data_IF_224464175090
#
_entry.id   IF_224464175090
#
_cell.length_a   1.000
_cell.length_b   1.000
_cell.length_c   1.000
_cell.angle_alpha   90.00
_cell.angle_beta   90.00
_cell.angle_gamma   90.00
#
_symmetry.space_group_name_H-M   'P 1'
#
loop_
_entity.id
_entity.type
_entity.pdbx_description
1 polymer ?
#
# COMPACT_ATOMS: atom_id res chain seq x y z
N UNK A 1 14.53 11.60 34.54
CA UNK A 1 14.33 12.90 33.53
C UNK A 1 13.25 13.72 34.55
N UNK A 2 13.24 15.55 34.45
CA UNK A 2 12.24 16.34 34.98
C UNK A 2 11.01 15.96 34.35
N UNK A 3 9.81 15.65 35.01
CA UNK A 3 8.40 15.77 34.49
C UNK A 3 8.07 16.48 33.16
N UNK A 4 7.88 16.26 32.11
CA UNK A 4 7.56 17.27 31.33
C UNK A 4 6.46 18.12 31.27
N UNK A 5 6.80 19.32 31.22
CA UNK A 5 6.00 20.49 31.50
C UNK A 5 4.42 20.70 30.77
N UNK A 6 4.63 20.22 29.68
CA UNK A 6 3.35 19.91 29.31
C UNK A 6 2.08 18.76 29.87
N UNK A 7 2.65 18.14 30.62
CA UNK A 7 1.85 17.22 31.28
C UNK A 7 0.90 17.64 32.70
N UNK A 8 1.49 18.78 32.88
CA UNK A 8 0.32 19.74 33.83
C UNK A 8 -0.31 20.71 32.91
N UNK A 9 -0.01 20.98 31.94
CA UNK A 9 -0.90 22.02 31.32
C UNK A 9 -2.45 21.31 31.43
N UNK A 10 -3.88 22.37 31.85
CA UNK A 10 -5.05 21.90 31.61
C UNK A 10 -5.46 21.37 30.13
N UNK A 11 -6.30 20.18 29.76
CA UNK A 11 -6.57 19.42 28.82
C UNK A 11 -6.82 20.95 26.99
N UNK A 12 -7.65 21.37 27.82
CA UNK A 12 -7.95 22.76 26.59
C UNK A 12 -6.75 23.09 26.03
N UNK A 13 -5.61 23.89 26.58
CA UNK A 13 -4.57 24.41 26.27
C UNK A 13 -3.40 23.12 25.45
N UNK A 14 -3.97 21.86 26.34
CA UNK A 14 -3.08 20.89 25.39
C UNK A 14 -2.97 20.84 24.21
N UNK A 15 -4.57 20.77 24.44
CA UNK A 15 -5.33 20.35 22.69
C UNK A 15 -4.78 21.83 21.39
N UNK A 16 -5.19 23.18 21.89
CA UNK A 16 -4.48 24.07 21.32
C UNK A 16 -2.94 24.31 21.21
N UNK A 17 -2.32 23.86 21.82
CA UNK A 17 -1.10 23.64 21.71
C UNK A 17 -0.45 22.29 20.49
N UNK A 18 -1.49 20.90 20.70
CA UNK A 18 -1.04 19.94 19.85
C UNK A 18 -1.98 19.97 18.36
N UNK A 19 -2.80 21.39 18.25
CA UNK A 19 -3.48 21.23 16.93
C UNK A 19 -2.46 21.86 15.92
N UNK A 20 -1.60 22.72 16.91
CA UNK A 20 -0.93 23.77 16.06
C UNK A 20 0.41 23.05 15.71
N UNK A 21 0.72 21.67 16.12
CA UNK A 21 1.82 21.01 15.96
C UNK A 21 2.20 20.32 14.88
N UNK A 22 2.98 19.91 13.83
CA UNK A 22 3.40 19.31 12.63
C UNK A 22 3.43 17.74 13.29
N UNK A 23 2.92 16.90 12.30
CA UNK A 23 3.51 15.61 12.23
C UNK A 23 4.72 15.18 13.20
N UNK A 24 5.71 15.80 12.67
CA UNK A 24 7.16 15.06 13.37
C UNK A 24 6.93 15.60 14.84
N UNK A 25 6.05 16.76 15.27
CA UNK A 25 6.72 17.71 16.49
C UNK A 25 5.43 16.49 17.22
N UNK A 26 4.24 15.97 16.62
CA UNK A 26 2.90 14.86 17.61
C UNK A 26 3.90 13.64 17.60
N UNK A 27 4.69 13.35 16.68
CA UNK A 27 5.60 11.90 16.82
C UNK A 27 6.07 11.92 17.72
N UNK A 28 7.27 12.86 17.77
CA UNK A 28 8.41 13.31 18.69
C UNK A 28 7.56 13.19 20.46
N UNK A 29 6.46 13.91 20.40
CA UNK A 29 5.83 14.02 21.80
C UNK A 29 5.41 12.99 22.26
N UNK A 30 4.72 11.60 21.42
CA UNK A 30 4.08 11.09 21.68
C UNK A 30 5.07 9.48 21.86
N UNK A 31 6.35 9.63 21.57
CA UNK A 31 7.12 8.77 21.97
C UNK A 31 8.39 9.39 23.02
N UNK A 32 8.02 10.29 23.45
CA UNK A 32 8.65 11.25 24.88
C UNK A 32 8.40 10.50 26.08
N UNK A 33 6.75 10.30 26.01
CA UNK A 33 6.39 9.67 27.43
C UNK A 33 4.94 9.36 27.03
N UNK A 34 4.60 7.77 27.53
CA UNK A 34 3.51 7.09 27.90
C UNK A 34 2.18 7.88 28.38
N UNK A 35 2.36 9.06 28.71
CA UNK A 35 1.15 10.06 29.31
C UNK A 35 0.96 10.68 28.52
N UNK A 36 1.76 11.39 27.49
CA UNK A 36 1.39 12.23 26.68
C UNK A 36 0.94 11.30 25.54
N UNK A 37 1.42 10.44 24.84
CA UNK A 37 0.84 9.16 24.22
C UNK A 37 -0.39 9.10 25.06
N UNK A 38 -1.24 8.48 25.92
CA UNK A 38 -2.20 8.16 26.30
C UNK A 38 -3.12 9.73 26.04
N UNK A 39 -2.79 10.86 26.42
CA UNK A 39 -3.52 12.04 26.68
C UNK A 39 -3.58 12.41 24.86
N UNK A 40 -2.80 12.22 24.04
CA UNK A 40 -2.88 12.23 22.43
C UNK A 40 -3.76 11.27 21.67
N UNK A 41 -4.49 10.18 22.75
CA UNK A 41 -5.22 9.54 22.04
C UNK A 41 -6.79 10.26 22.74
N UNK A 42 -6.77 10.61 24.14
CA UNK A 42 -8.09 11.17 24.57
C UNK A 42 -8.58 12.29 23.75
N UNK A 43 -8.11 13.17 23.39
CA UNK A 43 -8.08 14.48 22.81
C UNK A 43 -8.26 14.12 21.46
N UNK A 44 -8.18 12.84 20.49
CA UNK A 44 -8.84 12.73 19.14
C UNK A 44 -8.85 13.80 18.08
N UNK A 45 -8.04 14.69 18.44
CA UNK A 45 -8.23 16.38 17.88
C UNK A 45 -7.04 16.32 16.63
N UNK A 46 -7.57 16.74 15.59
CA UNK A 46 -7.45 16.98 14.73
C UNK A 46 -6.30 16.54 13.72
N UNK A 47 -6.75 15.19 13.40
CA UNK A 47 -5.78 14.49 12.89
C UNK A 47 -5.61 15.00 11.63
N UNK A 48 -3.70 14.75 11.59
CA UNK A 48 -3.30 15.37 10.73
C UNK A 48 -3.39 14.70 9.66
N UNK A 49 -3.73 15.42 8.17
CA UNK A 49 -3.87 14.74 6.77
C UNK A 49 -2.65 14.73 6.14
N UNK A 50 -2.36 13.03 6.38
CA UNK A 50 -1.23 12.08 4.79
C UNK A 50 -1.65 12.45 3.60
N UNK A 51 -1.04 13.18 3.15
CA UNK A 51 -1.62 13.22 1.35
C UNK A 51 -1.19 11.93 1.06
N UNK A 52 -0.05 11.30 1.17
CA UNK A 52 0.33 9.90 0.67
C UNK A 52 1.10 9.56 2.04
N UNK A 53 1.47 7.84 2.16
CA UNK A 53 2.01 7.31 2.67
C UNK A 53 2.31 6.54 1.60
N UNK A 54 4.01 6.41 1.67
CA UNK A 54 4.87 5.02 1.05
C UNK A 54 5.48 4.41 1.73
N UNK A 55 5.12 3.25 1.20
CA UNK A 55 5.87 1.98 2.43
C UNK A 55 6.14 1.10 1.40
N UNK A 56 8.17 0.82 1.49
CA UNK A 56 9.28 0.66 0.58
C UNK A 56 9.64 -0.76 1.19
N UNK A 57 9.35 -2.22 1.11
CA UNK A 57 9.60 -3.24 1.53
C UNK A 57 11.17 -3.70 0.59
N UNK A 58 12.21 -3.22 0.68
CA UNK A 58 13.47 -4.17 -0.13
C UNK A 58 14.38 -4.78 1.09
N UNK A 59 15.12 -5.85 0.40
CA UNK A 59 16.61 -5.88 1.15
C UNK A 59 17.49 -4.99 0.93
N UNK A 60 18.26 -4.44 1.63
CA UNK A 60 18.22 -4.43 3.67
C UNK A 60 17.26 -4.07 4.10
N UNK A 61 16.71 -2.78 3.46
CA UNK A 61 16.17 -2.05 3.99
C UNK A 61 14.27 -1.70 4.00
N UNK A 62 13.64 -1.76 5.32
CA UNK A 62 11.73 -1.27 5.08
C UNK A 62 12.16 0.29 5.49
N UNK A 63 11.50 0.75 4.65
CA UNK A 63 10.93 1.86 4.57
C UNK A 63 9.31 2.33 4.26
N UNK A 64 8.98 3.70 5.50
CA UNK A 64 7.54 4.30 5.29
C UNK A 64 8.04 5.52 5.29
N UNK A 65 7.67 6.51 4.46
CA UNK A 65 7.29 7.68 4.02
C UNK A 65 5.98 8.41 4.01
N UNK A 66 5.85 9.34 4.93
CA UNK A 66 4.28 10.28 5.05
C UNK A 66 5.09 11.99 4.66
N UNK A 67 4.12 11.82 3.49
CA UNK A 67 3.66 13.25 2.79
C UNK A 67 2.58 13.92 3.35
N UNK A 68 2.82 14.84 4.41
CA UNK A 68 1.56 16.21 4.45
C UNK A 68 1.78 17.63 3.83
N UNK A 69 0.96 18.25 3.98
CA UNK A 69 1.21 19.55 3.30
C UNK A 69 2.56 20.63 3.75
N UNK A 70 2.97 20.10 4.85
CA UNK A 70 3.96 20.57 5.65
C UNK A 70 4.93 19.98 5.48
N UNK A 71 5.43 18.54 5.67
CA UNK A 71 6.61 17.98 5.66
C UNK A 71 6.37 16.72 5.09
N UNK A 72 7.97 16.36 4.99
CA UNK A 72 7.81 14.45 4.81
C UNK A 72 8.35 13.99 6.12
N UNK A 73 8.25 13.10 6.23
CA UNK A 73 8.28 12.27 7.56
C UNK A 73 8.89 11.06 6.92
N UNK A 74 10.01 10.31 7.24
CA UNK A 74 10.63 9.16 6.78
C UNK A 74 11.21 8.36 7.74
N UNK A 75 10.39 7.10 7.87
CA UNK A 75 10.81 5.71 9.22
C UNK A 75 11.71 5.11 8.52
N UNK A 76 13.12 4.54 8.65
CA UNK A 76 14.00 3.53 8.12
C UNK A 76 13.98 2.26 9.36
N UNK A 77 13.93 1.31 8.75
CA UNK A 77 14.26 -0.04 9.67
C UNK A 77 15.24 -0.81 9.02
N UNK A 78 16.21 -0.98 9.59
CA UNK A 78 17.67 -1.87 9.53
C UNK A 78 17.35 -3.17 10.13
N UNK A 79 18.13 -4.26 9.50
CA UNK A 79 18.04 -5.31 9.68
C UNK A 79 19.56 -5.32 10.80
N UNK A 80 20.59 -4.19 10.71
CA UNK A 80 21.08 -4.59 11.64
C UNK A 80 22.45 -3.56 11.76
N UNK A 81 22.58 -3.06 13.13
CA UNK A 81 22.82 -2.10 13.80
C UNK A 81 24.19 -1.78 13.18
N UNK A 82 25.09 -2.57 12.72
CA UNK A 82 26.23 -1.80 12.01
C UNK A 82 25.95 -0.76 11.18
N UNK A 83 25.26 -1.31 10.12
CA UNK A 83 24.32 -0.14 9.08
C UNK A 83 24.01 1.30 9.80
N UNK A 84 23.38 1.53 11.48
CA UNK A 84 23.50 2.49 11.37
C UNK A 84 24.18 3.50 12.31
N UNK A 85 25.13 2.44 12.41
CA UNK A 85 26.23 2.93 13.43
C UNK A 85 27.52 3.93 12.34
N UNK A 86 27.71 3.31 10.73
CA UNK A 86 27.95 3.71 9.97
C UNK A 86 27.76 4.46 8.86
N UNK A 87 26.56 4.96 9.20
CA UNK A 87 25.73 6.23 8.70
C UNK A 87 25.41 7.02 9.50
N UNK A 88 26.09 7.23 10.92
CA UNK A 88 26.60 8.35 11.99
C UNK A 88 25.42 8.64 12.51
N UNK A 89 24.34 7.94 12.72
CA UNK A 89 22.71 7.97 13.42
C UNK A 89 23.82 8.18 15.28
N UNK A 90 23.12 9.68 15.75
CA UNK A 90 23.77 9.83 17.44
C UNK A 90 22.35 9.07 18.09
N UNK A 91 22.88 8.20 18.71
CA UNK A 91 22.01 7.48 19.53
C UNK A 91 20.94 8.27 20.57
N UNK A 92 19.97 8.49 19.83
CA UNK A 92 18.41 9.15 20.15
C UNK A 92 17.82 7.80 20.84
N UNK A 93 17.75 7.16 21.76
CA UNK A 93 16.70 5.85 22.14
C UNK A 93 15.46 6.41 22.76
N UNK A 94 14.27 6.46 21.53
CA UNK A 94 13.58 6.92 21.84
C UNK A 94 12.33 5.53 22.45
N UNK A 95 12.52 5.93 23.73
CA UNK A 95 11.84 4.71 24.94
C UNK A 95 10.32 4.24 24.73
N UNK A 96 9.75 5.06 24.45
CA UNK A 96 7.98 4.77 24.40
C UNK A 96 7.03 4.41 23.06
N UNK A 97 8.06 4.22 22.11
CA UNK A 97 7.30 3.47 20.83
C UNK A 97 7.31 2.19 21.22
N UNK A 98 6.27 0.82 20.78
CA UNK A 98 6.68 -0.06 20.86
C UNK A 98 7.53 -0.74 19.92
N UNK A 99 8.52 0.20 19.65
CA UNK A 99 9.34 0.13 18.42
C UNK A 99 10.88 0.60 18.87
N UNK A 100 11.86 -0.12 19.36
CA UNK A 100 12.94 0.96 20.18
C UNK A 100 13.34 1.87 18.71
N UNK A 101 13.39 3.11 18.75
CA UNK A 101 13.60 4.15 17.81
C UNK A 101 15.13 4.85 17.72
N UNK A 102 15.71 5.44 16.81
CA UNK A 102 16.76 6.04 16.68
C UNK A 102 16.50 7.28 15.57
N UNK A 103 16.38 8.93 16.31
CA UNK A 103 16.22 9.91 15.48
C UNK A 103 17.63 10.57 14.75
N UNK A 104 17.34 10.63 13.57
CA UNK A 104 18.19 12.23 12.76
C UNK A 104 17.48 12.81 12.82
N UNK A 105 17.96 13.83 13.65
CA UNK A 105 16.98 15.40 13.69
C UNK A 105 17.43 16.20 12.51
N UNK A 106 18.57 15.96 11.67
CA UNK A 106 19.08 16.60 10.25
C UNK A 106 17.84 16.60 8.90
N UNK A 107 16.66 15.45 9.28
CA UNK A 107 16.09 15.16 8.08
C UNK A 107 15.00 14.29 8.35
N UNK A 108 13.92 14.62 9.58
CA UNK A 108 13.12 13.93 9.60
C UNK A 108 13.16 12.36 9.39
N UNK A 109 14.23 11.93 9.54
CA UNK A 109 14.36 10.19 10.13
C UNK A 109 14.49 9.81 10.59
N UNK A 110 13.66 8.12 11.09
CA UNK A 110 13.36 7.68 12.21
C UNK A 110 14.36 6.42 11.60
N UNK A 111 15.03 5.84 12.31
CA UNK A 111 16.01 4.22 12.29
C UNK A 111 15.59 3.63 13.13
N UNK A 112 14.98 2.40 12.61
CA UNK A 112 14.58 1.11 14.08
C UNK A 112 15.54 0.37 14.08
N UNK A 113 16.30 -0.39 15.01
CA UNK A 113 16.85 -1.55 14.29
C UNK A 113 16.03 -2.74 14.92
N UNK A 114 16.37 -3.23 13.95
CA UNK A 114 15.82 -5.08 13.90
C UNK A 114 16.73 -5.96 14.64
N UNK A 115 16.86 -6.50 16.19
CA UNK A 115 17.70 -7.29 16.52
C UNK A 115 17.74 -8.75 15.63
N UNK A 116 19.17 -8.92 15.46
CA UNK A 116 19.25 -10.66 14.68
C UNK A 116 20.40 -10.55 13.40
N UNK A 117 21.79 -11.70 13.69
CA UNK A 117 22.49 -11.22 12.95
C UNK A 117 22.77 -11.70 11.40
N UNK A 118 21.94 -11.97 10.68
CA UNK A 118 21.21 -12.70 9.38
C UNK A 118 19.66 -12.51 8.64
N UNK A 119 19.85 -12.18 8.05
CA UNK A 119 18.39 -11.69 7.52
C UNK A 119 17.47 -11.31 8.40
N UNK A 120 16.23 -9.90 8.18
CA UNK A 120 15.03 -9.64 8.79
C UNK A 120 14.08 -11.35 8.94
N UNK A 121 13.83 -11.77 10.34
CA UNK A 121 13.20 -12.65 9.61
C UNK A 121 11.55 -11.88 9.77
N UNK A 122 10.82 -12.08 8.36
CA UNK A 122 9.73 -11.32 7.95
C UNK A 122 8.77 -10.77 9.26
N UNK A 123 8.57 -11.88 10.08
CA UNK A 123 7.87 -11.76 11.20
C UNK A 123 8.12 -10.69 12.49
N UNK A 124 9.48 -10.53 12.65
CA UNK A 124 9.67 -9.28 12.99
C UNK A 124 9.50 -7.92 12.16
N UNK A 125 9.45 -8.08 11.17
CA UNK A 125 9.56 -6.74 10.22
C UNK A 125 7.78 -6.46 10.42
N UNK A 126 7.19 -7.31 10.09
CA UNK A 126 6.10 -7.55 10.00
C UNK A 126 5.02 -6.79 11.47
N UNK A 127 5.41 -7.46 12.70
CA UNK A 127 5.09 -6.32 13.99
C UNK A 127 5.64 -4.94 13.97
N UNK A 128 6.97 -4.95 13.66
CA UNK A 128 7.44 -3.36 13.63
C UNK A 128 6.71 -2.62 12.79
N UNK A 129 6.11 -3.10 11.69
CA UNK A 129 5.40 -2.13 10.62
C UNK A 129 4.17 -2.04 11.55
N UNK A 130 3.66 -2.87 12.14
CA UNK A 130 2.36 -3.00 12.59
C UNK A 130 2.05 -2.24 13.79
N UNK A 131 2.88 -2.10 14.57
CA UNK A 131 3.37 -1.33 15.40
C UNK A 131 3.56 0.05 14.82
N UNK A 132 4.38 0.36 14.26
CA UNK A 132 4.18 1.79 13.31
C UNK A 132 3.21 2.56 12.70
N UNK A 133 2.33 1.60 12.06
CA UNK A 133 1.28 2.05 11.09
C UNK A 133 0.54 2.31 12.02
N UNK A 134 0.04 0.90 13.03
CA UNK A 134 -0.90 1.71 13.96
C UNK A 134 -0.60 2.63 15.19
N UNK A 135 0.51 2.77 14.97
CA UNK A 135 0.68 4.44 15.85
C UNK A 135 0.68 5.04 15.06
N UNK A 136 1.13 5.61 13.83
CA UNK A 136 0.73 6.65 12.95
C UNK A 136 -0.90 6.92 12.76
N UNK A 137 -1.35 6.07 12.23
CA UNK A 137 -3.04 5.74 12.33
C UNK A 137 -3.63 6.46 13.15
N UNK A 138 -3.28 6.99 14.87
CA UNK A 138 -3.65 7.36 15.49
C UNK A 138 -3.23 9.23 15.17
N UNK A 139 -2.60 9.45 14.97
CA UNK A 139 -1.88 10.78 14.70
C UNK A 139 -2.31 11.65 13.48
N UNK A 140 -2.61 10.43 12.81
CA UNK A 140 -3.13 11.26 11.15
C UNK A 140 -4.14 10.11 10.57
N UNK A 141 -4.88 10.53 9.28
CA UNK A 141 -5.30 10.50 8.32
C UNK A 141 -4.72 10.30 7.56
N UNK A 142 -4.80 8.92 6.62
CA UNK A 142 -4.42 8.68 5.28
C UNK A 142 -4.87 8.68 4.33
N UNK A 143 -4.54 9.65 3.34
CA UNK A 143 -5.96 9.96 2.38
C UNK A 143 -5.62 8.75 1.03
N UNK A 144 -3.84 8.64 0.69
CA UNK A 144 -3.63 7.61 -0.07
C UNK A 144 -2.33 7.05 0.73
N UNK A 145 -2.79 5.71 0.21
CA UNK A 145 -1.02 4.93 0.30
C UNK A 145 -0.56 3.60 -0.25
N UNK A 146 0.54 4.18 -0.52
CA UNK A 146 1.39 3.49 -2.19
C UNK A 146 2.37 2.26 -1.27
N UNK A 147 2.32 1.08 -1.36
CA UNK A 147 3.12 -0.10 -0.88
C UNK A 147 3.91 -0.50 -2.15
N UNK A 148 4.97 -0.78 -2.34
CA UNK A 148 5.66 -1.16 -2.85
C UNK A 148 6.62 -1.95 -2.57
N UNK A 149 6.69 -3.27 -3.38
CA UNK A 149 7.52 -4.51 -2.46
C UNK A 149 8.59 -4.71 -3.40
N UNK A 150 9.68 -5.06 -2.75
CA UNK A 150 11.19 -5.61 -3.85
C UNK A 150 11.38 -6.98 -3.38
N UNK A 151 10.42 -7.51 -2.53
CA UNK A 151 10.58 -8.77 -2.07
C UNK A 151 9.47 -9.71 -2.34
N UNK A 152 9.88 -10.85 -2.56
CA UNK A 152 9.03 -12.20 -2.58
C UNK A 152 8.40 -12.74 -1.18
N UNK A 153 7.36 -11.68 -1.59
CA UNK A 153 6.21 -12.11 -0.22
C UNK A 153 5.32 -11.53 -0.20
N UNK A 154 3.78 -12.81 0.15
CA UNK A 154 2.63 -13.05 -0.39
C UNK A 154 2.12 -11.93 -0.13
N UNK A 155 0.84 -11.23 -0.81
CA UNK A 155 -0.27 -10.04 -0.44
C UNK A 155 -0.42 -9.94 1.01
N UNK A 156 -1.19 -11.47 1.33
CA UNK A 156 -2.21 -11.63 2.65
C UNK A 156 -1.06 -11.48 3.81
N UNK A 157 -0.10 -11.99 4.22
CA UNK A 157 1.07 -11.97 4.87
C UNK A 157 1.52 -10.68 5.34
N UNK A 158 1.77 -9.65 4.50
CA UNK A 158 2.35 -8.18 4.52
C UNK A 158 0.71 -7.61 5.22
N UNK A 159 -0.71 -7.96 4.25
CA UNK A 159 -1.71 -6.68 4.54
C UNK A 159 -2.42 -7.05 6.00
N UNK A 160 -1.88 -8.50 6.16
CA UNK A 160 -2.30 -8.79 7.71
C UNK A 160 -1.26 -8.21 9.05
N UNK A 161 0.03 -7.52 8.46
CA UNK A 161 0.70 -6.81 9.18
C UNK A 161 0.62 -5.12 9.30
N UNK A 162 0.03 -4.80 7.99
CA UNK A 162 -0.33 -3.46 8.08
C UNK A 162 -1.53 -3.12 9.23
N UNK A 163 -1.83 -2.18 9.84
CA UNK A 163 -2.72 -2.30 10.94
C UNK A 163 -3.77 -0.83 10.42
N UNK A 164 -4.68 -0.91 10.50
CA UNK A 164 -5.95 0.21 10.54
C UNK A 164 -5.66 1.15 8.50
N UNK A 165 -5.32 -0.57 7.75
CA UNK A 165 -5.70 0.01 6.44
C UNK A 165 -7.14 0.35 6.07
N UNK A 166 -7.88 -0.17 6.47
CA UNK A 166 -9.38 0.05 6.17
C UNK A 166 -9.52 1.52 6.93
N UNK A 167 -8.68 2.89 7.14
CA UNK A 167 -9.06 3.82 7.48
C UNK A 167 -8.23 4.82 6.29
N UNK A 168 -7.65 3.65 5.21
CA UNK A 168 -7.48 4.28 4.02
C UNK A 168 -8.01 4.85 3.22
N UNK A 169 -7.98 5.86 2.17
CA UNK A 169 -9.09 6.13 1.58
C UNK A 169 -8.40 5.18 -0.09
N UNK A 170 -7.62 5.41 -0.50
CA UNK A 170 -6.99 4.41 -1.81
C UNK A 170 -5.45 3.72 -1.02
N UNK A 171 -5.48 2.40 -1.80
CA UNK A 171 -4.23 1.79 -1.47
C UNK A 171 -3.77 1.59 -2.39
N UNK A 172 -2.62 1.49 -2.89
CA UNK A 172 -2.18 1.17 -4.17
C UNK A 172 -0.76 0.17 -3.57
N UNK A 173 -0.94 -1.31 -4.54
CA UNK A 173 0.00 -1.95 -3.85
C UNK A 173 0.95 -2.64 -5.29
N UNK A 174 2.35 -1.47 -5.48
CA UNK A 174 3.10 -2.05 -6.95
C UNK A 174 4.32 -3.14 -6.23
N UNK A 175 3.94 -3.96 -6.82
CA UNK A 175 4.64 -5.25 -6.17
C UNK A 175 5.52 -5.32 -7.43
N UNK A 176 5.55 -5.02 -8.46
CA UNK A 176 6.15 -5.34 -9.51
C UNK A 176 6.49 -6.66 -9.68
N UNK A 177 7.95 -7.29 -10.11
CA UNK A 177 8.72 -8.75 -10.09
C UNK A 177 8.41 -9.37 -9.32
N UNK A 178 8.22 -8.90 -7.69
CA UNK A 178 8.70 -9.56 -6.64
C UNK A 178 7.17 -9.89 -5.74
N UNK A 179 5.88 -9.50 -6.10
CA UNK A 179 5.11 -9.96 -4.99
C UNK A 179 4.40 -10.81 -6.13
N UNK A 180 3.73 -12.07 -5.11
CA UNK A 180 2.83 -13.29 -5.52
C UNK A 180 1.75 -12.76 -5.22
N UNK A 181 0.71 -13.66 -5.91
CA UNK A 181 -0.37 -13.58 -5.78
C UNK A 181 -1.09 -15.29 -6.37
N UNK A 182 -2.00 -15.50 -5.22
CA UNK A 182 -2.19 -16.83 -5.62
C UNK A 182 -3.46 -16.60 -4.92
N UNK A 183 -4.35 -17.91 -5.43
CA UNK A 183 -5.68 -18.08 -5.72
C UNK A 183 -6.11 -17.76 -3.72
N UNK A 184 -5.53 -18.30 -3.00
CA UNK A 184 -5.85 -18.18 -1.73
C UNK A 184 -5.55 -16.36 -1.08
N UNK A 185 -4.98 -15.74 -2.15
CA UNK A 185 -4.89 -14.19 -1.79
C UNK A 185 -6.29 -13.22 -2.31
N UNK A 186 -6.89 -13.59 -3.18
CA UNK A 186 -8.61 -13.09 -3.49
C UNK A 186 -9.46 -13.37 -2.82
N UNK A 187 -9.95 -13.58 -1.69
CA UNK A 187 -10.85 -13.23 -0.64
C UNK A 187 -10.36 -12.44 0.24
N UNK A 188 -8.78 -12.21 0.52
CA UNK A 188 -8.41 -11.18 1.01
C UNK A 188 -8.42 -10.08 0.34
N UNK A 189 -8.34 -9.67 -0.92
CA UNK A 189 -8.50 -8.53 -1.62
C UNK A 189 -10.03 -7.97 -1.92
N UNK A 190 -10.59 -9.39 -2.23
CA UNK A 190 -12.19 -9.40 -2.57
C UNK A 190 -12.58 -7.89 -1.14
N UNK A 191 -12.07 -7.93 0.04
CA UNK A 191 -13.14 -7.33 1.37
C UNK A 191 -11.59 -5.89 1.59
N UNK A 192 -10.73 -5.98 0.77
CA UNK A 192 -9.82 -4.47 0.83
C UNK A 192 -9.90 -3.50 0.47
N UNK A 193 -9.58 -2.51 1.15
CA UNK A 193 -9.50 -1.21 -0.30
C UNK A 193 -8.42 -0.73 -1.43
N UNK A 194 -7.98 -2.07 -1.52
CA UNK A 194 -6.92 -1.65 -2.80
C UNK A 194 -7.64 -1.12 -4.19
N UNK A 195 -7.14 0.02 -4.56
CA UNK A 195 -7.32 0.37 -6.01
C UNK A 195 -6.12 -0.39 -7.01
N UNK A 196 -5.29 -0.32 -6.89
CA UNK A 196 -4.49 -0.70 -7.85
C UNK A 196 -3.52 -1.82 -7.23
N UNK A 197 -3.10 -3.23 -8.00
CA UNK A 197 -2.30 -4.22 -7.56
C UNK A 197 -1.45 -4.38 -8.81
N UNK A 198 -0.17 -4.67 -8.77
CA UNK A 198 0.78 -5.50 -9.51
C UNK A 198 1.76 -6.33 -9.19
N UNK A 199 1.20 -7.37 -9.69
CA UNK A 199 1.36 -8.93 -8.98
C UNK A 199 2.11 -10.00 -10.15
N UNK A 200 3.15 -10.67 -9.55
CA UNK A 200 3.31 -12.19 -10.35
C UNK A 200 2.14 -13.42 -9.65
N UNK A 201 1.79 -13.99 -11.20
CA UNK A 201 1.30 -15.06 -10.72
C UNK A 201 1.89 -16.51 -11.49
N UNK A 202 1.91 -17.61 -10.39
CA UNK A 202 2.11 -19.00 -11.03
C UNK A 202 1.01 -19.38 -12.25
N UNK A 203 0.03 -19.71 -11.73
CA UNK A 203 -0.90 -19.85 -12.79
C UNK A 203 -1.76 -18.90 -13.39
N UNK A 204 -1.39 -18.32 -13.91
CA UNK A 204 -2.03 -17.02 -14.56
C UNK A 204 -3.63 -16.74 -15.17
N UNK A 205 -3.84 -18.08 -15.80
CA UNK A 205 -5.28 -18.39 -16.50
C UNK A 205 -5.70 -19.05 -15.51
N UNK A 206 -5.80 -18.86 -14.51
CA UNK A 206 -6.61 -19.66 -13.17
C UNK A 206 -6.99 -18.29 -12.14
N UNK A 207 -5.76 -18.22 -12.30
CA UNK A 207 -5.74 -16.74 -11.14
C UNK A 207 -7.11 -15.73 -11.77
N UNK A 208 -6.64 -15.41 -12.75
CA UNK A 208 -7.46 -14.57 -13.95
C UNK A 208 -9.01 -14.66 -13.80
N UNK A 209 -9.35 -16.25 -14.52
CA UNK A 209 -10.87 -16.60 -14.31
C UNK A 209 -11.10 -16.63 -13.06
N UNK A 210 -10.51 -16.81 -11.75
CA UNK A 210 -11.14 -17.06 -10.51
C UNK A 210 -11.34 -15.38 -10.03
N UNK A 211 -10.25 -14.45 -10.34
CA UNK A 211 -9.97 -12.69 -10.14
C UNK A 211 -11.73 -12.45 -10.76
N UNK A 212 -11.75 -12.76 -12.11
CA UNK A 212 -13.01 -12.21 -13.09
C UNK A 212 -14.16 -13.19 -12.50
N UNK A 213 -14.61 -13.70 -12.00
CA UNK A 213 -16.02 -14.49 -11.71
C UNK A 213 -15.84 -13.94 -10.50
N UNK A 214 -15.25 -13.63 -9.14
CA UNK A 214 -15.43 -12.91 -8.30
C UNK A 214 -15.65 -11.86 -8.41
N UNK A 215 -15.19 -10.59 -9.14
CA UNK A 215 -15.43 -9.30 -9.96
C UNK A 215 -16.91 -9.32 -10.13
N UNK A 216 -17.03 -10.17 -11.31
CA UNK A 216 -18.37 -9.85 -12.01
C UNK A 216 -19.16 -10.42 -10.72
N UNK A 217 -19.05 -10.88 -9.45
CA UNK A 217 -20.39 -11.22 -8.89
C UNK A 217 -20.38 -10.28 -8.00
N UNK A 218 -19.36 -9.34 -7.44
CA UNK A 218 -19.60 -7.94 -6.72
C UNK A 218 -18.57 -7.68 -6.18
N UNK A 219 -18.02 -8.99 -6.03
CA UNK A 219 -16.74 -8.90 -5.07
C UNK A 219 -15.86 -7.52 -5.58
N UNK A 220 -14.90 -7.07 -4.65
CA UNK A 220 -13.58 -6.09 -4.84
C UNK A 220 -14.06 -4.57 -5.48
N UNK A 221 -15.30 -4.10 -4.48
CA UNK A 221 -15.80 -2.58 -5.16
C UNK A 221 -14.90 -1.99 -5.27
N UNK A 222 -13.81 -2.05 -5.30
CA UNK A 222 -12.68 -0.26 -5.50
C UNK A 222 -11.67 -0.97 -5.67
N UNK A 223 -11.18 -2.15 -6.78
CA UNK A 223 -10.52 -2.23 -7.49
C UNK A 223 -10.93 -1.63 -8.63
N UNK A 224 -9.58 -1.05 -8.98
CA UNK A 224 -9.58 0.15 -10.20
C UNK A 224 -8.77 -0.49 -11.27
N UNK A 225 -7.56 -1.19 -10.86
CA UNK A 225 -6.78 -2.09 -12.08
C UNK A 225 -6.29 -3.25 -11.05
N UNK A 226 -6.06 -4.09 -11.82
CA UNK A 226 -4.54 -5.18 -11.45
C UNK A 226 -3.58 -5.36 -12.72
N UNK A 227 -2.57 -5.58 -12.61
CA UNK A 227 -1.78 -6.11 -13.35
C UNK A 227 -0.89 -7.98 -12.81
N UNK A 228 -1.15 -8.25 -13.73
CA UNK A 228 -0.99 -9.57 -13.62
C UNK A 228 0.71 -10.47 -14.33
N UNK A 229 1.58 -10.63 -13.97
CA UNK A 229 2.78 -11.27 -14.52
C UNK A 229 2.84 -12.18 -14.31
N UNK A 230 3.14 -13.02 -15.03
CA UNK A 230 3.76 -14.19 -15.19
C UNK A 230 5.01 -14.74 -14.82
N UNK A 231 5.40 -15.61 -13.65
CA UNK A 231 6.51 -15.73 -13.66
C UNK A 231 7.49 -16.67 -14.30
N UNK A 232 6.60 -17.26 -15.54
CA UNK A 232 7.49 -17.54 -16.63
C UNK A 232 6.60 -17.51 -18.06
N UNK A 233 7.61 -17.44 -19.06
CA UNK A 233 7.11 -17.32 -20.16
C UNK A 233 6.23 -18.35 -21.20
N UNK A 234 5.13 -18.80 -20.65
CA UNK A 234 5.00 -19.73 -21.72
C UNK A 234 3.52 -19.22 -22.59
N UNK A 235 3.20 -20.20 -23.95
CA UNK A 235 2.02 -19.63 -24.19
C UNK A 235 0.58 -19.74 -23.98
N UNK A 236 0.07 -18.19 -23.83
CA UNK A 236 -1.33 -18.21 -22.99
C UNK A 236 -2.50 -19.26 -23.22
N UNK A 237 -3.18 -19.94 -23.10
CA UNK A 237 -4.44 -20.53 -23.31
C UNK A 237 -5.73 -20.02 -23.21
N UNK A 238 -5.69 -19.05 -23.82
CA UNK A 238 -6.88 -17.59 -23.72
C UNK A 238 -8.29 -18.44 -23.20
N UNK A 239 -8.80 -19.24 -23.75
CA UNK A 239 -10.28 -20.26 -23.35
C UNK A 239 -10.42 -20.24 -22.04
N UNK A 240 -9.09 -20.54 -21.50
CA UNK A 240 -8.60 -20.80 -20.43
C UNK A 240 -9.45 -19.54 -19.18
N UNK A 241 -8.62 -18.00 -19.33
CA UNK A 241 -8.86 -16.80 -18.99
C UNK A 241 -10.74 -16.74 -18.58
N UNK A 242 -10.97 -17.25 -19.72
CA UNK A 242 -12.77 -16.74 -19.67
C UNK A 242 -14.00 -18.18 -19.15
N UNK A 243 -13.21 -19.15 -18.97
CA UNK A 243 -14.03 -20.69 -18.61
C UNK A 243 -15.50 -20.11 -17.62
N UNK A 244 -16.39 -19.97 -18.22
CA UNK A 244 -17.80 -19.70 -17.76
C UNK A 244 -18.16 -18.08 -17.54
N UNK A 245 -16.97 -17.35 -18.27
CA UNK A 245 -17.25 -15.86 -18.10
C UNK A 245 -17.58 -15.25 -19.40
N UNK A 246 -19.00 -14.78 -19.39
CA UNK A 246 -19.51 -13.91 -20.40
C UNK A 246 -18.42 -12.64 -21.09
N UNK A 247 -17.84 -12.54 -21.59
CA UNK A 247 -17.30 -11.50 -22.31
C UNK A 247 -17.58 -10.81 -23.83
N UNK A 248 -16.87 -9.93 -24.33
CA UNK A 248 -16.97 -8.83 -25.43
C UNK A 248 -15.81 -8.87 -25.99
N UNK A 249 -15.31 -8.79 -27.36
CA UNK A 249 -13.79 -8.26 -28.07
C UNK A 249 -14.16 -7.16 -27.80
N UNK A 250 -12.86 -6.54 -27.34
CA UNK A 250 -13.30 -4.89 -27.12
C UNK A 250 -12.67 -3.94 -28.78
N UNK A 251 -13.28 -3.07 -28.73
CA UNK A 251 -13.85 -2.48 -30.31
C UNK A 251 -13.23 -1.12 -30.09
N UNK A 252 -13.44 -0.65 -28.26
CA UNK A 252 -13.85 0.90 -28.28
C UNK A 252 -12.33 1.13 -27.47
N UNK A 253 -12.30 0.13 -26.85
CA UNK A 253 -10.92 0.45 -25.43
C UNK A 253 -9.49 -0.14 -26.64
N UNK A 254 -8.80 1.38 -27.20
CA UNK A 254 -7.99 0.86 -28.05
C UNK A 254 -6.43 0.72 -27.12
N UNK A 255 -6.09 -0.15 -26.97
CA UNK A 255 -4.59 -0.40 -26.31
C UNK A 255 -3.48 0.85 -25.66
N UNK A 256 -3.86 2.09 -26.12
CA UNK A 256 -3.12 3.28 -26.28
C UNK A 256 -3.80 3.88 -25.30
N UNK A 257 -4.64 3.83 -24.41
CA UNK A 257 -5.60 4.78 -23.94
C UNK A 257 -5.32 3.66 -22.72
N UNK A 258 -5.43 3.39 -21.89
CA UNK A 258 -5.50 2.18 -20.56
C UNK A 258 -3.71 2.57 -19.78
N UNK A 259 -3.40 4.08 -20.15
CA UNK A 259 -1.47 4.46 -19.28
C UNK A 259 -0.82 3.05 -19.61
N UNK A 260 -1.21 2.10 -19.99
CA UNK A 260 -0.11 0.99 -20.48
C UNK A 260 0.88 0.76 -20.60
N UNK A 261 2.21 0.45 -19.84
CA UNK A 261 3.34 0.85 -20.06
C UNK A 261 3.72 0.54 -21.51
N UNK A 262 4.12 0.95 -22.38
CA UNK A 262 4.30 1.53 -23.77
C UNK A 262 4.81 -0.37 -24.60
N UNK A 263 5.53 -0.94 -22.97
CA UNK A 263 6.48 -1.94 -23.20
C UNK A 263 5.85 -3.37 -23.92
N UNK A 264 4.58 -3.39 -23.29
CA UNK A 264 3.53 -4.71 -23.64
C UNK A 264 2.26 -4.04 -24.37
N UNK A 265 2.80 -4.17 -25.73
CA UNK A 265 1.47 -4.04 -26.75
C UNK A 265 0.59 -5.12 -26.48
N UNK A 266 -0.68 -5.20 -25.72
CA UNK A 266 -1.73 -6.00 -25.77
C UNK A 266 -1.82 -6.62 -26.85
N UNK A 267 -2.14 -7.68 -27.13
CA UNK A 267 -2.71 -8.05 -28.86
C UNK A 267 -3.76 -8.15 -28.64
N UNK A 268 -4.58 -8.76 -27.61
CA UNK A 268 -6.11 -8.02 -27.40
C UNK A 268 -6.81 -7.49 -26.17
N UNK A 269 -7.83 -7.35 -26.25
CA UNK A 269 -8.34 -6.81 -25.48
C UNK A 269 -9.92 -7.39 -25.42
N UNK A 270 -10.85 -7.33 -24.22
CA UNK A 270 -11.98 -7.91 -24.26
C UNK A 270 -12.53 -7.51 -23.38
N UNK A 271 -13.91 -6.78 -22.78
CA UNK A 271 -14.72 -6.08 -22.21
C UNK A 271 -15.45 -6.74 -21.55
N UNK A 272 -15.88 -6.57 -20.09
CA UNK A 272 -16.54 -6.99 -19.17
C UNK A 272 -17.59 -6.46 -18.64
N UNK A 273 -18.57 -7.09 -18.15
CA UNK A 273 -19.37 -6.25 -17.51
C UNK A 273 -20.05 -6.93 -15.93
N UNK A 274 -19.96 -5.98 -14.95
CA UNK A 274 -19.61 -6.39 -13.58
C UNK A 274 -21.59 -6.28 -13.65
N UNK A 275 -22.08 -7.72 -12.74
CA UNK A 275 -23.48 -8.19 -12.81
C UNK A 275 -24.43 -7.29 -11.86
N UNK A 276 -23.51 -6.84 -10.86
CA UNK A 276 -24.28 -6.35 -9.73
C UNK A 276 -24.90 -5.10 -10.34
N UNK A 277 -23.84 -4.09 -10.55
CA UNK A 277 -24.22 -2.58 -10.76
C UNK A 277 -23.52 -1.80 -12.03
N UNK A 278 -23.64 -3.17 -13.49
CA UNK A 278 -22.82 -2.54 -14.66
C UNK A 278 -21.81 -2.29 -14.95
N UNK A 279 -20.68 -1.85 -13.70
CA UNK A 279 -19.61 -1.34 -13.96
C UNK A 279 -18.95 -2.23 -15.06
N UNK A 280 -17.78 -1.16 -15.77
CA UNK A 280 -17.12 -2.06 -16.71
C UNK A 280 -15.60 -2.09 -16.55
N UNK A 281 -15.21 -3.18 -17.34
CA UNK A 281 -13.84 -3.44 -17.29
C UNK A 281 -12.94 -3.96 -18.55
N UNK A 282 -11.93 -3.36 -18.76
CA UNK A 282 -11.50 -3.95 -19.52
C UNK A 282 -10.19 -5.09 -19.35
N UNK A 283 -10.17 -6.58 -19.72
CA UNK A 283 -8.81 -6.75 -19.26
C UNK A 283 -8.16 -7.21 -20.71
N UNK A 284 -7.33 -6.48 -20.73
CA UNK A 284 -6.09 -6.53 -22.11
C UNK A 284 -4.99 -7.82 -21.42
N UNK A 285 -4.57 -7.64 -22.71
CA UNK A 285 -3.75 -9.29 -22.23
C UNK A 285 -2.37 -9.60 -23.62
N UNK A 286 -1.23 -10.08 -23.73
CA UNK A 286 -0.09 -10.30 -24.00
C UNK A 286 -0.34 -11.77 -24.35
N UNK A 287 -0.38 -12.53 -25.50
CA UNK A 287 -0.53 -14.01 -26.35
C UNK A 287 0.77 -14.80 -25.99
N UNK A 288 1.93 -14.11 -25.80
CA UNK A 288 3.27 -13.82 -25.91
C UNK A 288 3.82 -14.12 -24.27
N UNK A 289 3.09 -13.09 -24.35
CA UNK A 289 4.22 -11.91 -22.95
C UNK A 289 3.47 -12.69 -21.61
N UNK A 290 2.86 -13.15 -21.55
CA UNK A 290 2.76 -13.70 -20.41
C UNK A 290 1.71 -13.11 -19.13
N UNK A 291 1.46 -11.77 -19.69
CA UNK A 291 0.99 -10.60 -19.00
C UNK A 291 -0.49 -10.26 -18.97
N UNK A 292 -1.54 -9.79 -18.09
CA UNK A 292 -2.27 -9.65 -17.86
C UNK A 292 -3.06 -7.92 -17.33
N UNK A 293 -3.61 -7.11 -17.67
CA UNK A 293 -4.01 -6.00 -17.22
C UNK A 293 -5.65 -6.19 -16.86
N UNK A 294 -6.09 -5.88 -15.88
CA UNK A 294 -7.81 -5.77 -15.84
C UNK A 294 -7.21 -3.96 -15.67
N UNK A 295 -8.91 -3.28 -16.04
CA UNK A 295 -9.05 -1.55 -15.88
C UNK A 295 -10.36 -1.54 -16.18
N UNK A 296 -10.69 -1.21 -14.75
CA UNK A 296 -12.29 -0.71 -14.40
C UNK A 296 -12.78 0.61 -15.11
N UNK A 297 -13.23 1.30 -15.65
CA UNK A 297 -13.58 2.59 -16.10
C UNK A 297 -15.02 3.00 -15.35
N UNK A 298 -14.59 4.46 -14.93
CA UNK A 298 -15.87 5.26 -15.09
C UNK A 298 -16.80 5.48 -15.86
N UNK A 299 -18.00 5.79 -16.05
CA UNK A 299 -18.99 6.37 -17.00
C UNK A 299 -18.19 7.69 -17.63
N UNK A 300 -17.32 8.78 -16.29
CA UNK A 300 -16.85 9.83 -17.48
C UNK A 300 -15.36 9.10 -18.60
N UNK A 301 -14.59 8.20 -17.91
CA UNK A 301 -13.82 7.48 -19.14
C UNK A 301 -14.59 7.14 -20.23
N UNK A 302 -15.28 6.53 -19.73
CA UNK A 302 -16.41 5.51 -21.10
C UNK A 302 -16.87 7.09 -22.28
N UNK A 303 -17.34 8.36 -21.75
CA UNK A 303 -17.62 9.00 -22.76
C UNK A 303 -16.51 9.35 -23.60
N UNK A 304 -15.48 9.84 -23.16
CA UNK A 304 -14.70 10.51 -24.07
C UNK A 304 -13.60 9.45 -24.94
N UNK A 305 -13.51 8.10 -24.88
CA UNK A 305 -13.72 6.65 -25.45
C UNK A 305 -14.81 7.07 -27.55
N UNK A 306 -15.88 7.31 -26.85
CA UNK A 306 -16.94 7.55 -27.90
C UNK A 306 -16.54 8.39 -29.03
N UNK A 307 -15.62 9.34 -28.82
CA UNK A 307 -15.57 10.86 -29.37
C UNK A 307 -14.56 10.77 -30.16
N UNK A 308 -13.37 9.42 -29.57
CA UNK A 308 -12.28 9.47 -30.48
C UNK A 308 -12.04 8.43 -31.90
N UNK A 309 -13.72 8.31 -31.90
CA UNK A 309 -13.65 7.34 -33.10
C UNK A 309 -14.65 7.70 -33.97
N UNK A 310 -15.11 8.86 -33.76
CA UNK A 310 -16.23 9.91 -34.54
C UNK A 310 -15.47 10.84 -35.11
#
# INVERSE_FOLDING_TARGET
MAPLPLLKCPLVVLEEIIENLTLTERFNLSVLSKQMNKRLLQLRIGKIEVQSMKITVAKPELQIRLTTAQEEIKFVIFPNKKALIQRGVADYILNYVPVQCYAIQKRNEYFFDAPGPTALKNSVVHKKVANLTKHLSRLSIVKKAEVNFQMNIGIKDFMSSVKNVENFQKVDVLGGRSMMFEEEDIPFVANSKLTTIECKVTQLESIVNTFLKQWIAGNFPHVERIDFERDSYRRMEMTKFFTDVEFTPSVRTNPLGLGIPKRTKHQNTVDIVRKTDNQRATLGYCGNGGYATFEVWTEEDFKDLVIADS
#
